data_IF_471748068170
#
_entry.id   IF_471748068170
#
_cell.length_a   1.000
_cell.length_b   1.000
_cell.length_c   1.000
_cell.angle_alpha   90.00
_cell.angle_beta   90.00
_cell.angle_gamma   90.00
#
_symmetry.space_group_name_H-M   'P 1'
#
loop_
_entity.id
_entity.type
_entity.pdbx_description
1 polymer ?
#
# COMPACT_ATOMS: atom_id res chain seq x y z
N UNK A 1 -10.64 -6.45 -5.26
CA UNK A 1 -9.49 -5.46 -5.74
C UNK A 1 -8.24 -5.85 -5.49
N UNK A 2 -7.10 -5.75 -6.09
CA UNK A 2 -5.76 -6.02 -6.26
C UNK A 2 -4.78 -5.25 -5.90
N UNK A 3 -4.33 -4.99 -4.62
CA UNK A 3 -3.60 -4.29 -4.05
C UNK A 3 -1.76 -4.12 -4.57
N UNK A 4 -1.30 -3.62 -4.43
CA UNK A 4 0.21 -3.32 -4.44
C UNK A 4 0.86 -2.24 -3.31
N UNK A 5 2.47 -2.33 -2.88
CA UNK A 5 2.86 -1.72 -1.94
C UNK A 5 3.91 -0.87 -2.78
N UNK A 6 4.33 -0.13 -2.27
CA UNK A 6 5.71 0.97 -3.00
C UNK A 6 7.47 0.17 -2.57
N UNK A 7 7.25 -0.18 -3.54
CA UNK A 7 8.79 -0.60 -2.68
C UNK A 7 9.67 0.65 -2.53
N UNK A 8 9.91 1.53 -2.76
CA UNK A 8 10.45 2.83 -2.19
C UNK A 8 9.60 3.38 -0.86
N UNK A 9 10.09 3.65 0.08
CA UNK A 9 9.65 3.92 1.04
C UNK A 9 9.47 5.56 0.73
N UNK A 10 8.26 6.32 1.61
CA UNK A 10 8.11 7.52 1.10
C UNK A 10 8.68 8.16 2.38
N UNK A 11 9.32 9.04 2.20
CA UNK A 11 10.17 10.29 3.24
C UNK A 11 11.39 9.50 3.86
N UNK A 12 11.64 7.80 3.30
CA UNK A 12 12.27 6.96 4.42
C UNK A 12 11.52 6.57 5.18
N UNK A 13 10.68 6.44 5.70
CA UNK A 13 9.60 6.32 6.82
C UNK A 13 8.24 5.03 6.66
N UNK A 14 7.77 5.05 5.64
CA UNK A 14 6.70 3.82 5.19
C UNK A 14 6.53 3.71 3.95
N UNK A 15 6.14 2.49 4.04
CA UNK A 15 5.55 1.84 2.60
C UNK A 15 4.36 1.38 2.48
N UNK A 16 4.58 2.42 1.24
CA UNK A 16 2.66 2.37 1.20
C UNK A 16 1.96 1.41 0.40
N UNK A 17 0.88 1.32 0.79
CA UNK A 17 0.37 0.25 0.08
C UNK A 17 -0.74 1.06 -0.69
N UNK A 18 -1.30 0.67 -2.24
CA UNK A 18 -2.02 1.19 -3.46
C UNK A 18 -3.11 -0.12 -3.17
N UNK A 19 -4.16 0.61 -3.99
CA UNK A 19 -5.30 -0.36 -5.01
C UNK A 19 -4.23 0.31 -6.40
N UNK A 20 -4.33 -1.19 -6.93
CA UNK A 20 -3.72 -1.04 -7.94
C UNK A 20 -3.84 -0.11 -9.07
N UNK A 21 -5.25 0.23 -8.88
CA UNK A 21 -6.03 1.50 -10.20
C UNK A 21 -5.72 2.62 -9.21
N UNK A 22 -4.78 3.24 -8.23
CA UNK A 22 -4.32 4.31 -7.78
C UNK A 22 -4.03 4.87 -8.50
N UNK A 23 -4.00 6.53 -8.85
CA UNK A 23 -3.56 7.56 -9.54
C UNK A 23 -2.33 7.98 -9.22
N UNK A 24 -2.21 7.61 -7.41
CA UNK A 24 -0.61 7.84 -7.09
C UNK A 24 0.27 6.84 -6.86
N UNK A 25 -0.20 5.84 -7.28
CA UNK A 25 0.79 4.25 -7.14
C UNK A 25 2.16 4.91 -8.20
N UNK A 26 3.06 4.08 -7.26
CA UNK A 26 4.38 4.29 -7.94
C UNK A 26 4.87 3.57 -9.61
N UNK A 27 5.30 3.63 -10.11
CA UNK A 27 5.92 3.09 -11.14
C UNK A 27 5.93 1.36 -11.42
N UNK A 28 5.47 1.08 -12.23
CA UNK A 28 5.21 -0.40 -12.22
C UNK A 28 6.46 -1.40 -11.80
N UNK A 29 7.83 -0.92 -11.88
CA UNK A 29 9.34 -1.46 -11.30
C UNK A 29 9.45 -1.06 -9.73
N UNK A 30 8.63 -0.27 -9.16
CA UNK A 30 8.43 -0.27 -7.78
C UNK A 30 7.36 -0.08 -6.97
N UNK A 31 6.50 -1.64 -7.66
CA UNK A 31 5.46 -2.40 -7.46
C UNK A 31 5.65 -3.63 -7.15
N UNK A 32 5.51 -4.09 -5.92
CA UNK A 32 5.50 -5.12 -5.15
C UNK A 32 4.00 -6.00 -4.83
N UNK A 33 3.23 -6.68 -5.69
CA UNK A 33 2.10 -7.45 -5.68
C UNK A 33 2.16 -7.83 -4.83
N UNK A 34 0.54 -7.14 -3.61
CA UNK A 34 0.30 -7.74 -2.51
C UNK A 34 -0.62 -8.88 -2.68
N UNK A 35 -1.88 -9.14 -3.37
CA UNK A 35 -2.55 -9.65 -3.53
C UNK A 35 -4.33 -8.98 -3.67
N UNK A 36 -5.25 -10.08 -3.50
CA UNK A 36 -6.89 -9.58 -4.06
C UNK A 36 -7.20 -9.79 -2.19
N UNK A 37 -7.80 -9.04 -2.29
CA UNK A 37 -8.38 -8.48 -0.42
C UNK A 37 -9.65 -7.73 -1.01
N UNK A 38 -10.82 -7.53 0.03
CA UNK A 38 -12.76 -7.18 -0.28
C UNK A 38 -12.74 -5.86 0.83
N UNK A 39 -11.45 -6.11 0.91
CA UNK A 39 -11.43 -4.57 2.21
C UNK A 39 -10.07 -4.29 2.77
N UNK A 40 -9.70 -2.74 2.48
CA UNK A 40 -8.56 -2.20 2.47
C UNK A 40 -8.06 -2.68 4.10
N UNK A 41 -8.44 -2.42 5.14
CA UNK A 41 -8.29 -3.24 6.45
C UNK A 41 -7.45 -4.52 6.48
N UNK A 42 -8.03 -5.73 5.74
CA UNK A 42 -7.44 -6.73 5.22
C UNK A 42 -6.08 -6.56 4.40
N UNK A 43 -6.45 -6.17 3.55
CA UNK A 43 -4.64 -5.35 3.00
C UNK A 43 -4.10 -4.84 3.64
N UNK A 44 -3.91 -4.25 4.35
CA UNK A 44 -3.31 -3.82 5.39
C UNK A 44 -2.34 -4.60 6.44
N UNK A 45 -3.42 -5.56 6.81
CA UNK A 45 -2.89 -6.87 7.69
C UNK A 45 -1.70 -7.08 6.87
N UNK A 46 -1.85 -7.88 5.81
CA UNK A 46 -0.68 -8.72 5.12
C UNK A 46 0.10 -7.73 4.33
N UNK A 47 -0.24 -5.96 4.34
CA UNK A 47 0.86 -5.63 4.13
C UNK A 47 2.21 -5.17 4.94
N UNK A 48 1.54 -5.01 6.13
CA UNK A 48 2.10 -5.37 7.37
C UNK A 48 3.37 -6.46 8.07
N UNK A 49 2.37 -7.30 7.67
CA UNK A 49 3.01 -8.95 7.71
C UNK A 49 4.81 -8.86 6.62
N UNK A 50 4.69 -7.95 5.48
CA UNK A 50 5.82 -8.06 4.84
C UNK A 50 6.77 -6.83 5.14
N UNK A 51 6.48 -5.87 5.71
CA UNK A 51 6.87 -4.61 6.11
C UNK A 51 6.38 -3.65 6.93
N UNK A 52 6.85 -3.57 7.90
CA UNK A 52 6.43 -3.43 9.60
C UNK A 52 6.04 -1.82 9.37
N UNK A 53 6.57 -1.07 8.44
CA UNK A 53 6.27 0.13 8.57
C UNK A 53 5.20 0.70 7.33
N UNK A 54 4.36 -0.14 6.60
CA UNK A 54 3.74 -0.53 5.93
C UNK A 54 2.41 0.65 6.06
N UNK A 55 2.07 1.29 5.51
CA UNK A 55 0.67 2.31 5.62
C UNK A 55 0.18 2.31 4.76
N UNK A 56 -1.20 2.84 4.62
CA UNK A 56 -2.41 3.35 3.11
C UNK A 56 -2.02 4.30 2.66
N UNK A 57 -2.47 4.39 1.52
CA UNK A 57 -2.14 5.54 0.74
C UNK A 57 -3.77 6.51 0.98
N UNK A 58 -3.10 7.82 1.38
CA UNK A 58 -3.18 8.80 1.72
C UNK A 58 -5.29 9.16 0.75
N UNK A 59 -5.04 8.36 -0.71
CA UNK A 59 -5.61 8.96 -1.58
C UNK A 59 -6.37 7.96 -1.55
N UNK A 60 -6.31 6.54 -2.01
CA UNK A 60 -7.30 5.43 -2.11
C UNK A 60 -7.52 4.31 -0.87
N UNK A 61 -6.57 4.59 0.32
CA UNK A 61 -6.95 3.96 1.67
C UNK A 61 -6.84 5.03 2.46
N UNK A 62 -7.25 5.77 2.75
CA UNK A 62 -7.78 7.00 3.64
C UNK A 62 -7.98 6.74 5.03
N UNK A 63 -8.28 5.66 5.05
CA UNK A 63 -8.72 4.96 6.48
C UNK A 63 -7.68 4.64 6.87
N UNK A 64 -7.03 4.36 6.27
CA UNK A 64 -5.75 3.30 6.66
C UNK A 64 -4.56 4.01 6.75
N UNK A 65 -4.83 5.19 6.19
CA UNK A 65 -3.69 5.82 5.97
C UNK A 65 -3.05 6.93 7.76
N UNK A 66 -1.86 6.27 8.54
CA UNK A 66 -1.31 7.08 9.41
C UNK A 66 -0.57 7.87 9.76
N UNK A 67 0.58 7.97 8.33
CA UNK A 67 1.82 8.65 8.30
C UNK A 67 1.54 10.08 7.80
#
# INVERSE_FOLDING_TARGET
MLYIINTNSTDGRYHETHHYDCEHRPSSQHQEKLGEYNFDYIAMIFAKSKYQDADGCKFCMPTEHHG
#
